data_IF_720859337871
#
_entry.id   IF_720859337871
#
_cell.length_a   1.000
_cell.length_b   1.000
_cell.length_c   1.000
_cell.angle_alpha   90.00
_cell.angle_beta   90.00
_cell.angle_gamma   90.00
#
_symmetry.space_group_name_H-M   'P 1'
#
loop_
_entity.id
_entity.type
_entity.pdbx_description
1 polymer ?
#
# COMPACT_ATOMS: atom_id res chain seq x y z
N UNK A 1 0.35 1.65 5.61
CA UNK A 1 -0.21 1.78 6.66
C UNK A 1 0.52 2.14 7.94
N UNK A 2 0.70 2.67 8.87
CA UNK A 2 1.18 2.65 9.94
C UNK A 2 0.06 2.48 11.03
N UNK A 3 0.43 1.66 12.00
CA UNK A 3 -0.34 1.57 13.46
C UNK A 3 0.35 1.69 14.89
N UNK A 4 0.27 2.55 15.49
CA UNK A 4 0.88 2.57 17.07
C UNK A 4 0.18 1.63 17.89
N UNK A 5 0.85 1.00 18.11
CA UNK A 5 0.92 -0.43 19.79
C UNK A 5 1.24 0.41 21.04
N UNK A 6 1.42 -0.69 22.40
CA UNK A 6 1.95 -0.32 23.61
C UNK A 6 3.35 -0.36 23.26
N UNK A 7 4.09 -1.45 22.19
CA UNK A 7 5.45 -1.71 22.02
C UNK A 7 5.93 -1.13 21.13
N UNK A 8 5.28 -0.20 20.33
CA UNK A 8 6.13 0.41 19.12
C UNK A 8 5.08 0.68 18.10
N UNK A 9 5.77 1.31 16.78
CA UNK A 9 5.32 1.54 15.82
C UNK A 9 5.40 0.52 14.44
N UNK A 10 3.95 0.06 13.93
CA UNK A 10 4.17 -0.97 12.70
C UNK A 10 3.85 0.17 12.49
N UNK A 11 4.63 -1.11 10.63
CA UNK A 11 4.10 -0.60 9.19
C UNK A 11 3.41 -2.17 8.66
N UNK A 12 2.20 -1.62 8.30
CA UNK A 12 2.05 -3.24 7.41
C UNK A 12 2.22 -2.22 5.73
N UNK A 13 2.82 -3.18 4.98
CA UNK A 13 2.91 -2.97 4.01
C UNK A 13 1.81 -4.19 3.33
N UNK A 14 0.92 -2.74 2.68
CA UNK A 14 -0.61 -3.75 2.05
C UNK A 14 -0.26 -4.09 0.51
N UNK A 15 0.59 -3.68 0.19
CA UNK A 15 1.57 -4.73 -1.43
C UNK A 15 1.84 -6.13 -0.90
N UNK A 16 3.12 -5.54 0.08
CA UNK A 16 3.66 -7.45 0.26
C UNK A 16 2.57 -8.08 1.17
N UNK A 17 1.72 -7.24 1.95
CA UNK A 17 1.33 -8.94 2.96
C UNK A 17 2.34 -8.39 4.07
N UNK A 18 3.09 -7.68 4.36
CA UNK A 18 4.28 -7.87 5.95
C UNK A 18 3.64 -6.98 6.89
N UNK A 19 3.37 -7.21 8.06
CA UNK A 19 3.90 -6.41 9.00
C UNK A 19 4.67 -6.42 10.13
N UNK A 20 5.47 -5.67 10.44
CA UNK A 20 7.15 -4.96 10.68
C UNK A 20 6.77 -4.05 11.87
N UNK A 21 7.74 -4.01 13.28
CA UNK A 21 7.73 -3.03 13.76
C UNK A 21 8.82 -2.70 13.74
N UNK A 22 8.89 -1.79 12.90
CA UNK A 22 10.36 -0.83 12.53
C UNK A 22 10.46 0.11 13.60
N UNK A 23 9.68 0.72 14.47
CA UNK A 23 9.70 1.96 15.21
C UNK A 23 9.51 1.71 16.79
N UNK A 24 10.42 2.05 17.67
CA UNK A 24 10.11 2.38 19.27
C UNK A 24 9.35 3.68 19.53
N UNK A 25 9.41 4.77 18.95
CA UNK A 25 9.28 6.42 18.69
C UNK A 25 7.92 7.38 17.86
N UNK A 26 7.45 7.58 18.08
CA UNK A 26 6.89 8.54 17.14
C UNK A 26 7.92 9.80 16.19
N UNK A 27 8.98 10.11 16.87
CA UNK A 27 10.05 10.78 16.48
C UNK A 27 10.60 10.13 15.54
N UNK A 28 11.10 9.05 15.57
CA UNK A 28 11.80 8.00 14.99
C UNK A 28 11.36 7.77 13.69
N UNK A 29 9.74 7.47 13.50
CA UNK A 29 9.02 7.09 12.53
C UNK A 29 8.93 8.45 11.82
N UNK A 30 9.16 9.90 12.44
CA UNK A 30 9.02 10.85 11.73
C UNK A 30 10.23 10.82 11.07
N UNK A 31 11.18 11.13 11.86
CA UNK A 31 12.26 11.44 11.08
C UNK A 31 12.47 10.78 9.70
N UNK A 32 12.37 9.46 9.64
CA UNK A 32 12.09 8.45 8.79
C UNK A 32 11.22 9.03 7.44
N UNK A 33 10.17 9.05 7.68
CA UNK A 33 9.11 9.81 6.42
C UNK A 33 9.62 11.30 6.13
N UNK A 34 10.78 11.97 7.04
CA UNK A 34 11.06 13.19 6.66
C UNK A 34 12.28 13.35 5.56
N UNK A 35 12.86 11.74 5.55
CA UNK A 35 13.61 11.23 4.00
C UNK A 35 13.16 11.33 3.16
N UNK A 36 14.22 11.09 1.37
CA UNK A 36 13.49 11.17 0.15
C UNK A 36 13.16 9.59 0.02
N UNK A 37 14.04 8.71 0.61
CA UNK A 37 14.17 6.99 0.88
C UNK A 37 12.79 6.89 1.24
N UNK A 38 12.64 6.98 2.55
CA UNK A 38 11.73 6.73 3.76
C UNK A 38 10.16 7.10 2.60
N UNK A 39 9.80 8.52 2.23
CA UNK A 39 9.04 8.53 1.64
C UNK A 39 8.69 7.69 0.47
N UNK A 40 9.53 7.62 -0.74
CA UNK A 40 9.45 6.55 -1.51
C UNK A 40 9.09 5.22 -1.14
N UNK A 41 10.14 4.51 -0.37
CA UNK A 41 9.89 3.30 0.41
C UNK A 41 8.52 3.22 0.99
N UNK A 42 7.88 4.21 2.16
CA UNK A 42 6.78 4.02 3.21
C UNK A 42 5.27 4.40 2.27
N UNK A 43 5.42 5.65 1.68
CA UNK A 43 4.33 6.47 1.34
C UNK A 43 4.40 6.48 -0.02
N UNK A 44 5.54 5.97 -1.46
CA UNK A 44 5.28 5.78 -2.77
C UNK A 44 5.48 7.26 -3.03
N UNK A 45 5.69 7.97 -2.82
CA UNK A 45 5.81 9.77 -2.74
C UNK A 45 5.49 10.03 -3.69
N UNK A 46 6.59 9.56 -5.34
CA UNK A 46 6.44 9.43 -6.07
C UNK A 46 5.38 9.47 -7.58
N UNK A 47 4.72 8.27 -7.14
CA UNK A 47 3.48 8.23 -7.56
C UNK A 47 2.24 8.89 -6.76
N UNK A 48 2.39 9.34 -5.86
CA UNK A 48 1.62 10.13 -5.10
C UNK A 48 1.65 11.19 -5.81
N UNK A 49 2.33 11.77 -5.38
CA UNK A 49 2.94 13.54 -6.37
C UNK A 49 2.48 13.37 -7.63
N UNK A 50 3.02 12.48 -8.26
CA UNK A 50 2.80 12.24 -9.96
C UNK A 50 1.05 12.51 -10.31
N UNK A 51 0.56 11.63 -8.89
CA UNK A 51 -1.15 11.31 -9.27
C UNK A 51 -1.76 12.88 -8.91
N UNK A 52 -1.49 13.84 -7.91
CA UNK A 52 -1.84 14.71 -7.78
C UNK A 52 -1.58 15.51 -8.63
N UNK A 53 -0.19 15.84 -9.22
CA UNK A 53 0.04 17.02 -10.45
C UNK A 53 -1.11 16.53 -12.05
N UNK A 54 -1.50 16.02 -11.97
CA UNK A 54 -2.29 14.94 -12.58
C UNK A 54 -3.78 15.36 -12.77
N UNK A 55 -4.01 15.54 -11.14
CA UNK A 55 -5.41 16.05 -10.88
C UNK A 55 -6.20 14.99 -10.38
N UNK A 56 -5.53 13.75 -10.16
CA UNK A 56 -6.12 12.69 -9.36
C UNK A 56 -6.15 13.18 -7.95
N UNK A 57 -6.83 13.23 -6.84
CA UNK A 57 -6.93 14.35 -5.86
C UNK A 57 -8.08 12.94 -4.93
N UNK A 58 -7.46 12.17 -4.00
CA UNK A 58 -8.55 11.21 -3.44
C UNK A 58 -9.10 12.47 -1.76
N UNK A 59 -10.61 11.80 -2.26
CA UNK A 59 -11.21 12.78 -0.97
C UNK A 59 -11.15 12.50 0.60
N UNK A 60 -11.80 12.24 1.37
CA UNK A 60 -11.50 12.79 2.96
C UNK A 60 -11.42 10.77 2.96
N UNK A 61 -12.31 9.88 2.60
CA UNK A 61 -12.40 8.45 2.99
C UNK A 61 -11.76 7.75 2.14
N UNK A 62 -10.68 8.43 0.94
CA UNK A 62 -10.11 7.95 -0.19
C UNK A 62 -9.09 8.10 -0.37
N UNK A 63 -7.83 6.61 -0.89
CA UNK A 63 -6.69 6.64 -0.88
C UNK A 63 -6.43 6.35 -2.79
N UNK A 64 -4.61 6.49 -2.70
CA UNK A 64 -4.46 5.31 -4.21
C UNK A 64 -4.54 4.46 -3.71
N UNK A 65 -4.89 3.62 -4.65
CA UNK A 65 -5.03 2.34 -5.17
C UNK A 65 -4.32 2.38 -6.13
N UNK A 66 -4.36 0.81 -6.80
CA UNK A 66 -3.76 0.20 -8.15
C UNK A 66 -5.22 -0.66 -8.94
N UNK A 67 -5.69 0.42 -10.10
CA UNK A 67 -6.48 -0.60 -10.77
C UNK A 67 -6.26 -1.92 -11.11
N UNK A 68 -4.93 -2.36 -11.39
CA UNK A 68 -4.18 -3.76 -11.49
C UNK A 68 -3.41 -3.60 -10.04
N UNK A 69 -3.60 -4.64 -8.97
CA UNK A 69 -2.98 -4.57 -8.41
C UNK A 69 -1.60 -5.30 -8.53
N UNK A 70 -0.28 -4.44 -7.44
CA UNK A 70 0.93 -5.67 -7.97
C UNK A 70 1.20 -6.70 -7.80
N UNK A 71 0.84 -7.19 -6.63
CA UNK A 71 0.31 -8.66 -6.50
C UNK A 71 -0.08 -9.69 -7.54
N UNK A 72 -0.72 -8.97 -8.21
CA UNK A 72 -1.14 -10.26 -9.20
C UNK A 72 -0.65 -9.48 -10.98
N UNK A 73 0.51 -8.66 -10.39
CA UNK A 73 1.14 -8.30 -11.88
C UNK A 73 1.05 -6.97 -12.54
N UNK A 74 0.48 -6.16 -11.65
CA UNK A 74 0.19 -4.75 -12.13
C UNK A 74 1.63 -3.85 -12.02
N UNK A 75 1.46 -3.08 -13.44
CA UNK A 75 2.79 -2.09 -12.47
C UNK A 75 2.71 -0.63 -11.37
N UNK A 76 3.90 -1.11 -10.90
CA UNK A 76 3.80 0.90 -10.01
C UNK A 76 3.98 1.79 -10.99
N UNK A 77 3.09 2.02 -11.72
CA UNK A 77 3.16 3.18 -12.29
C UNK A 77 2.25 4.04 -12.41
N UNK A 78 1.72 5.71 -13.11
CA UNK A 78 0.72 6.02 -12.88
C UNK A 78 -0.19 6.08 -13.34
N UNK A 79 -0.58 5.46 -14.70
CA UNK A 79 -1.34 4.69 -15.83
C UNK A 79 -2.34 3.75 -14.94
N UNK A 80 -1.45 2.96 -13.99
CA UNK A 80 -2.42 2.00 -13.14
C UNK A 80 -2.66 2.36 -11.77
N UNK A 81 -2.71 3.95 -11.18
CA UNK A 81 -3.17 4.32 -10.29
C UNK A 81 -4.58 4.89 -9.93
N UNK A 82 -5.43 4.10 -9.14
CA UNK A 82 -6.83 4.89 -8.74
C UNK A 82 -6.99 5.42 -7.69
N UNK A 83 -8.53 6.20 -7.38
CA UNK A 83 -8.73 6.54 -6.48
C UNK A 83 -9.94 5.65 -5.93
N UNK A 84 -9.87 4.86 -4.50
CA UNK A 84 -10.53 4.20 -3.96
C UNK A 84 -11.24 4.93 -2.45
N UNK A 85 -12.22 4.37 -1.85
CA UNK A 85 -12.32 4.24 -0.92
C UNK A 85 -11.76 3.51 -0.31
N UNK A 86 -10.90 3.90 1.32
CA UNK A 86 -9.84 3.31 1.99
C UNK A 86 -10.42 2.03 2.24
N UNK A 87 -11.49 1.42 2.88
CA UNK A 87 -12.04 0.15 3.44
C UNK A 87 -12.19 -0.54 2.31
N UNK A 88 -12.58 0.06 1.42
CA UNK A 88 -13.02 -0.82 -0.33
C UNK A 88 -11.41 -1.67 -0.39
N UNK A 89 -10.70 -0.48 -0.45
CA UNK A 89 -9.17 -0.83 -0.92
C UNK A 89 -8.64 -2.21 -0.27
N UNK A 90 -8.51 -1.37 1.46
CA UNK A 90 -7.97 -2.81 2.01
C UNK A 90 -8.77 -4.05 2.12
N UNK A 91 -9.88 -4.24 2.34
CA UNK A 91 -10.93 -5.23 2.34
C UNK A 91 -10.38 -6.07 0.87
N UNK A 92 -10.40 -5.34 -0.16
CA UNK A 92 -9.81 -6.00 -1.65
C UNK A 92 -8.60 -6.46 -1.39
N UNK A 93 -7.45 -5.69 -1.04
CA UNK A 93 -6.06 -6.63 -0.78
C UNK A 93 -6.23 -7.32 -0.11
N UNK A 94 -6.75 -7.07 1.24
CA UNK A 94 -6.84 -8.67 2.57
C UNK A 94 -7.21 -9.49 1.91
N UNK A 95 -8.58 -10.08 0.99
CA UNK A 95 -9.11 -10.74 0.03
C UNK A 95 -7.78 -11.38 -1.42
N UNK A 96 -7.44 -10.62 -1.50
CA UNK A 96 -5.98 -10.99 -2.39
C UNK A 96 -5.03 -12.10 -1.96
N UNK A 97 -4.04 -10.85 -0.60
CA UNK A 97 -3.18 -11.99 0.22
C UNK A 97 -3.71 -13.41 0.67
N UNK A 98 -4.98 -13.17 1.14
CA UNK A 98 -5.63 -14.07 1.50
C UNK A 98 -5.42 -15.49 0.59
N UNK A 99 -5.90 -15.34 -0.76
CA UNK A 99 -6.06 -15.95 -1.64
C UNK A 99 -4.63 -16.69 -2.78
N UNK A 100 -3.61 -15.76 -2.01
CA UNK A 100 -2.56 -15.58 -2.83
C UNK A 100 -1.02 -16.71 -1.70
N UNK A 101 -1.39 -16.39 -0.20
CA UNK A 101 -0.70 -16.34 0.75
C UNK A 101 0.36 -17.53 0.05
N UNK A 102 -0.58 -18.50 0.37
CA UNK A 102 -0.35 -20.13 0.32
C UNK A 102 0.64 -20.87 -0.87
N UNK A 103 0.91 -19.88 -1.93
CA UNK A 103 0.96 -20.18 -3.47
C UNK A 103 2.40 -19.74 -3.26
N UNK A 104 3.47 -20.82 -4.47
CA UNK A 104 4.76 -20.52 -4.53
C UNK A 104 4.78 -19.21 -5.59
N UNK A 105 6.11 -18.41 -5.42
CA UNK A 105 6.43 -17.62 -6.12
C UNK A 105 6.94 -17.56 -7.47
N UNK A 106 6.09 -16.72 -8.46
CA UNK A 106 6.09 -17.28 -10.01
C UNK A 106 4.64 -18.06 -10.43
N UNK A 107 3.86 -18.27 -9.70
CA UNK A 107 2.66 -19.14 -10.11
C UNK A 107 1.48 -18.20 -10.74
N UNK A 108 1.43 -18.20 -11.60
CA UNK A 108 0.44 -17.74 -12.65
C UNK A 108 -0.54 -17.37 -12.00
N UNK A 109 -1.55 -16.28 -11.75
CA UNK A 109 -2.72 -15.96 -11.45
C UNK A 109 -3.70 -15.81 -12.46
N UNK A 110 -4.52 -16.87 -12.64
CA UNK A 110 -5.56 -16.80 -13.68
C UNK A 110 -6.94 -16.42 -13.15
N UNK A 111 -7.04 -16.00 -11.70
CA UNK A 111 -8.15 -14.88 -11.11
C UNK A 111 -8.55 -15.06 -9.96
N UNK A 112 -8.88 -13.68 -9.40
CA UNK A 112 -9.33 -13.35 -8.42
C UNK A 112 -10.65 -13.72 -7.93
N UNK A 113 -10.90 -13.84 -6.89
CA UNK A 113 -12.93 -13.59 -6.27
C UNK A 113 -12.45 -12.31 -5.14
N UNK A 114 -13.79 -11.68 -5.45
CA UNK A 114 -13.68 -10.13 -4.64
C UNK A 114 -15.25 -10.70 -3.82
N UNK A 115 -15.22 -10.73 -2.98
CA UNK A 115 -16.63 -10.47 -2.62
C UNK A 115 -16.99 -9.87 -1.62
#
# INVERSE_FOLDING_TARGET
MFFQAADGFWWLDTLEGTLERLWATPDELRDVLNTEDGQDQYLLAGLAFGAANQGVVPGPEQVYSFTHPPQLGGELTLDNVEVLDFVVSLNILGQIHRQTRDLPPGTPISGITIS
#
